data_IF_381300333246
#
_entry.id   IF_381300333246
#
_cell.length_a   1.000
_cell.length_b   1.000
_cell.length_c   1.000
_cell.angle_alpha   90.00
_cell.angle_beta   90.00
_cell.angle_gamma   90.00
#
_symmetry.space_group_name_H-M   'P 1'
#
loop_
_entity.id
_entity.type
_entity.pdbx_description
1 polymer ?
#
# COMPACT_ATOMS: atom_id res chain seq x y z
N UNK A 1 4.86 -15.74 -10.93
CA UNK A 1 5.30 -14.82 -12.01
C UNK A 1 5.36 -13.37 -10.78
N UNK A 2 4.33 -13.02 -10.49
CA UNK A 2 4.88 -11.44 -9.62
C UNK A 2 5.57 -12.00 -7.63
N UNK A 3 5.34 -13.23 -7.58
CA UNK A 3 5.86 -13.21 -6.21
C UNK A 3 7.63 -13.57 -6.56
N UNK A 4 7.63 -14.48 -7.63
CA UNK A 4 9.08 -14.77 -7.84
C UNK A 4 10.10 -13.36 -8.40
N UNK A 5 9.27 -12.08 -8.68
CA UNK A 5 10.00 -11.05 -9.18
C UNK A 5 10.65 -10.53 -7.98
N UNK A 6 9.97 -10.87 -6.97
CA UNK A 6 10.43 -10.22 -5.37
C UNK A 6 11.70 -10.77 -4.59
N UNK A 7 12.39 -12.19 -4.94
CA UNK A 7 13.69 -12.79 -4.64
C UNK A 7 14.93 -12.30 -5.78
N UNK A 8 14.51 -11.66 -7.22
CA UNK A 8 15.41 -11.27 -8.01
C UNK A 8 15.95 -9.95 -7.23
N UNK A 9 14.59 -9.18 -6.76
CA UNK A 9 15.27 -8.23 -6.50
C UNK A 9 16.25 -7.54 -5.43
N UNK A 10 16.16 -8.93 -4.55
CA UNK A 10 16.75 -9.32 -3.60
C UNK A 10 18.35 -9.47 -3.19
N UNK A 11 18.78 -9.48 -4.53
CA UNK A 11 20.15 -9.88 -4.23
C UNK A 11 20.76 -9.54 -3.22
N UNK A 12 21.85 -10.38 -2.62
CA UNK A 12 22.96 -10.06 -1.88
C UNK A 12 22.19 -10.11 -0.20
N UNK A 13 20.79 -10.24 -0.23
CA UNK A 13 20.23 -10.06 1.45
C UNK A 13 19.82 -11.61 1.92
N UNK A 14 20.05 -11.94 3.45
CA UNK A 14 19.54 -13.12 3.77
C UNK A 14 18.19 -13.89 3.58
N UNK A 15 18.44 -15.19 3.26
CA UNK A 15 17.28 -15.83 2.34
C UNK A 15 16.04 -15.44 2.79
N UNK A 16 16.16 -14.94 4.33
CA UNK A 16 14.41 -15.32 5.18
C UNK A 16 14.31 -13.55 5.07
N UNK A 17 15.15 -12.76 4.86
CA UNK A 17 14.59 -11.24 4.32
C UNK A 17 14.71 -11.27 3.03
N UNK A 18 14.77 -11.93 2.13
CA UNK A 18 14.09 -11.87 0.71
C UNK A 18 12.94 -12.51 0.81
N UNK A 19 12.97 -13.61 1.25
CA UNK A 19 11.22 -14.11 0.88
C UNK A 19 10.21 -13.28 2.15
N UNK A 20 10.40 -12.55 2.93
CA UNK A 20 10.05 -12.09 3.56
C UNK A 20 9.32 -10.41 3.21
N UNK A 21 10.30 -9.83 2.36
CA UNK A 21 10.02 -8.95 1.10
C UNK A 21 9.15 -9.25 0.30
N UNK A 22 9.58 -10.35 -0.65
CA UNK A 22 8.60 -11.28 -1.68
C UNK A 22 7.04 -11.67 -1.11
N UNK A 23 6.73 -12.20 0.24
CA UNK A 23 5.29 -12.19 1.04
C UNK A 23 4.90 -11.02 1.05
N UNK A 24 5.88 -9.95 1.81
CA UNK A 24 4.98 -8.83 1.99
C UNK A 24 4.45 -7.95 0.94
N UNK A 25 5.76 -7.93 -0.57
CA UNK A 25 4.98 -7.47 -1.83
C UNK A 25 3.24 -8.32 -2.30
N UNK A 26 3.98 -9.50 -1.98
CA UNK A 26 2.34 -10.14 -2.08
C UNK A 26 1.23 -10.02 -1.77
N UNK A 27 1.26 -9.65 -0.38
CA UNK A 27 -0.12 -9.52 0.22
C UNK A 27 0.09 -7.71 -0.15
N UNK A 28 0.30 -6.69 -0.44
CA UNK A 28 0.49 -5.76 -1.08
C UNK A 28 -0.29 -5.51 -2.45
N UNK A 29 0.49 -6.51 -3.21
CA UNK A 29 -0.55 -6.57 -4.53
C UNK A 29 -1.68 -7.37 -4.55
N UNK A 30 -2.06 -7.79 -3.52
CA UNK A 30 -3.48 -8.81 -3.44
C UNK A 30 -3.26 -10.46 -4.01
N UNK A 31 -2.21 -10.53 -4.11
CA UNK A 31 -1.85 -11.82 -4.75
C UNK A 31 -2.22 -13.03 -3.18
N UNK A 32 -2.14 -11.86 -2.23
CA UNK A 32 -2.56 -12.95 -0.99
C UNK A 32 -3.61 -11.58 -0.69
N UNK A 33 -5.11 -12.54 -0.16
CA UNK A 33 -6.39 -11.87 0.41
C UNK A 33 -6.35 -11.83 2.42
N UNK A 34 -7.19 -11.12 2.65
CA UNK A 34 -7.62 -11.55 4.04
C UNK A 34 -8.63 -12.56 3.39
N UNK A 35 -7.99 -13.47 5.08
CA UNK A 35 -8.71 -14.99 5.00
C UNK A 35 -7.84 -15.36 4.23
N UNK A 36 -7.20 -15.36 3.44
CA UNK A 36 -6.35 -16.65 2.50
C UNK A 36 -5.21 -17.32 3.24
N UNK A 37 -4.92 -18.60 3.12
CA UNK A 37 -3.85 -19.28 4.20
C UNK A 37 -3.04 -19.80 3.25
N UNK A 38 -1.97 -19.35 4.29
CA UNK A 38 -0.76 -19.19 4.23
C UNK A 38 -0.23 -20.83 4.54
N UNK A 39 0.56 -21.97 3.86
CA UNK A 39 1.20 -23.16 4.13
C UNK A 39 2.93 -22.75 3.80
N UNK A 40 3.66 -22.90 4.74
CA UNK A 40 4.83 -22.97 4.70
C UNK A 40 5.75 -24.12 2.98
N UNK A 41 4.84 -25.45 3.08
CA UNK A 41 4.88 -25.95 2.01
C UNK A 41 4.48 -25.14 0.55
N UNK A 42 3.54 -24.71 1.00
CA UNK A 42 2.97 -24.09 -0.34
C UNK A 42 3.52 -22.83 -1.08
N UNK A 43 4.36 -22.21 0.27
CA UNK A 43 5.44 -21.25 0.16
C UNK A 43 6.46 -21.53 -0.70
N UNK A 44 7.33 -22.12 0.28
CA UNK A 44 8.34 -22.84 -0.06
C UNK A 44 8.71 -23.12 -1.72
N UNK A 45 7.64 -24.12 -1.91
CA UNK A 45 7.73 -25.04 -3.53
C UNK A 45 7.32 -23.39 -4.18
N UNK A 46 6.66 -22.61 -4.09
CA UNK A 46 6.18 -21.16 -5.01
C UNK A 46 7.29 -20.68 -5.06
N UNK A 47 8.22 -20.15 -3.99
CA UNK A 47 8.95 -19.82 -4.17
C UNK A 47 10.47 -20.12 -4.13
N UNK A 48 10.81 -21.64 -4.42
CA UNK A 48 11.48 -22.42 -4.56
C UNK A 48 12.63 -22.16 -3.89
N UNK A 49 12.51 -22.19 -2.36
CA UNK A 49 13.31 -22.23 -1.51
C UNK A 49 13.03 -23.21 -0.34
N UNK A 50 13.95 -23.56 0.58
CA UNK A 50 13.90 -24.13 1.96
C UNK A 50 12.73 -24.31 2.33
N UNK A 51 12.03 -24.47 3.34
CA UNK A 51 10.98 -24.10 4.76
C UNK A 51 11.60 -23.19 5.52
N UNK A 52 13.43 -23.42 6.03
CA UNK A 52 13.86 -22.55 7.00
C UNK A 52 13.30 -20.90 6.86
N UNK A 53 13.31 -20.38 5.65
CA UNK A 53 13.11 -19.05 5.20
C UNK A 53 11.83 -18.52 5.54
N UNK A 54 11.27 -19.90 4.83
CA UNK A 54 9.48 -19.50 5.17
C UNK A 54 9.12 -19.18 6.48
N UNK A 55 9.82 -20.17 6.98
CA UNK A 55 9.44 -20.15 8.56
C UNK A 55 9.94 -18.38 9.59
N UNK A 56 11.06 -18.22 8.81
CA UNK A 56 11.77 -16.90 9.35
C UNK A 56 10.74 -15.75 9.02
N UNK A 57 10.24 -15.52 7.72
CA UNK A 57 9.57 -14.67 6.84
C UNK A 57 8.37 -14.70 7.66
N UNK A 58 7.54 -15.85 7.78
CA UNK A 58 6.58 -15.95 8.58
C UNK A 58 6.37 -15.72 10.09
N UNK A 59 7.36 -15.81 10.67
CA UNK A 59 7.66 -15.41 12.19
C UNK A 59 7.39 -13.61 11.85
N UNK A 60 8.18 -13.14 10.91
CA UNK A 60 8.08 -11.62 10.50
C UNK A 60 6.90 -11.02 10.62
N UNK A 61 6.54 -11.52 9.57
CA UNK A 61 4.73 -11.21 9.53
C UNK A 61 3.79 -11.38 10.34
N UNK A 62 3.79 -12.50 11.38
CA UNK A 62 3.39 -12.27 12.80
C UNK A 62 3.27 -11.65 13.43
N UNK A 63 4.75 -11.34 13.87
CA UNK A 63 4.85 -9.74 14.52
C UNK A 63 4.59 -8.21 13.85
N UNK A 64 4.61 -8.19 12.57
CA UNK A 64 4.20 -7.47 11.68
C UNK A 64 2.38 -7.07 12.56
N UNK A 65 1.56 -8.02 12.84
CA UNK A 65 -0.04 -8.78 12.70
C UNK A 65 -0.74 -8.27 11.52
N UNK A 66 0.21 -9.15 10.28
CA UNK A 66 -0.13 -9.34 8.68
C UNK A 66 -1.16 -10.53 8.50
N UNK A 67 -0.36 -11.40 9.58
CA UNK A 67 -0.43 -12.99 9.47
C UNK A 67 -1.44 -13.56 10.81
N UNK A 68 -2.38 -13.86 11.28
CA UNK A 68 -2.47 -14.76 12.88
C UNK A 68 -2.46 -16.43 12.41
N UNK A 69 -2.23 -17.27 13.64
CA UNK A 69 -2.17 -18.47 13.60
C UNK A 69 -3.31 -18.95 12.90
N UNK A 70 -3.72 -19.91 12.31
CA UNK A 70 -4.54 -20.69 11.26
C UNK A 70 -5.67 -21.67 12.58
N UNK A 71 -6.56 -22.05 11.83
CA UNK A 71 -7.27 -23.27 12.54
C UNK A 71 -6.08 -24.67 11.96
N UNK A 72 -5.23 -25.54 12.80
CA UNK A 72 -4.22 -26.59 12.57
C UNK A 72 -3.55 -25.90 11.81
N UNK A 73 -2.41 -26.57 10.71
CA UNK A 73 -0.92 -25.83 10.34
C UNK A 73 -1.10 -24.57 9.54
N UNK A 74 -0.74 -23.54 9.56
CA UNK A 74 -0.37 -22.66 8.65
C UNK A 74 -1.12 -21.48 9.19
N UNK A 75 -0.62 -20.49 8.43
CA UNK A 75 -1.17 -18.85 9.17
C UNK A 75 -2.51 -18.25 7.71
N UNK A 76 -3.48 -17.26 8.38
CA UNK A 76 -4.06 -16.94 7.74
C UNK A 76 -3.92 -15.32 7.95
N UNK A 77 -3.84 -14.88 6.56
CA UNK A 77 -4.28 -13.27 6.24
C UNK A 77 -5.12 -12.79 7.30
N UNK A 78 -4.36 -12.06 7.95
CA UNK A 78 -5.52 -11.00 8.77
C UNK A 78 -6.92 -10.23 8.11
N UNK A 79 -7.60 -9.95 8.71
CA UNK A 79 -8.83 -8.94 8.33
C UNK A 79 -8.67 -7.93 9.52
N UNK A 80 -8.74 -6.45 8.72
CA UNK A 80 -9.60 -5.51 9.71
C UNK A 80 -10.81 -5.23 9.94
N UNK A 81 -11.31 -5.23 11.05
CA UNK A 81 -12.08 -5.02 11.86
C UNK A 81 -12.49 -2.98 11.80
N UNK A 82 -14.28 -2.68 11.63
CA UNK A 82 -14.38 -1.69 11.22
C UNK A 82 -13.68 -0.58 11.98
N UNK A 83 -13.61 -1.03 13.41
CA UNK A 83 -12.61 -0.17 14.28
C UNK A 83 -11.21 -0.08 13.94
N UNK A 84 -10.74 -0.90 13.61
CA UNK A 84 -9.03 -0.79 13.24
C UNK A 84 -8.98 -0.34 11.72
N UNK A 85 -10.20 -0.29 10.71
CA UNK A 85 -10.05 0.48 9.78
C UNK A 85 -10.05 1.99 10.35
N UNK A 86 -11.27 2.06 10.85
CA UNK A 86 -11.27 3.79 11.04
C UNK A 86 -9.87 4.53 11.53
N UNK A 87 -9.17 3.67 12.68
CA UNK A 87 -7.85 4.26 13.07
C UNK A 87 -6.51 4.00 12.34
N UNK A 88 -6.59 3.37 11.33
CA UNK A 88 -5.82 3.11 10.01
C UNK A 88 -6.15 4.03 9.24
N UNK A 89 -7.10 4.53 9.44
CA UNK A 89 -7.50 6.05 8.03
C UNK A 89 -6.89 6.88 9.27
N UNK A 90 -7.19 7.39 10.38
CA UNK A 90 -7.03 8.48 11.08
C UNK A 90 -5.31 8.51 10.72
N UNK A 91 -4.49 7.81 11.14
CA UNK A 91 -3.19 8.21 11.17
C UNK A 91 -2.68 8.38 9.56
N UNK A 92 -3.42 7.53 8.50
CA UNK A 92 -3.37 7.87 7.08
C UNK A 92 -2.88 9.42 6.68
N UNK A 93 -4.72 10.13 7.60
CA UNK A 93 -4.81 11.40 7.02
C UNK A 93 -3.33 12.15 7.55
N UNK A 94 -2.72 11.95 9.25
CA UNK A 94 -2.11 12.17 9.13
C UNK A 94 -0.78 12.27 8.58
N UNK A 95 -0.28 11.33 8.58
CA UNK A 95 1.15 10.80 8.25
C UNK A 95 0.86 11.11 6.38
N UNK A 96 -0.28 11.22 5.52
CA UNK A 96 0.26 11.39 4.35
C UNK A 96 -0.25 12.88 4.60
N UNK A 97 -1.05 13.64 4.35
CA UNK A 97 -0.61 14.91 5.05
C UNK A 97 0.14 15.42 5.29
N UNK A 98 1.09 15.42 5.89
CA UNK A 98 2.20 15.51 6.34
C UNK A 98 3.63 15.23 5.15
N UNK A 99 3.28 13.97 4.50
CA UNK A 99 4.27 13.68 3.71
C UNK A 99 4.05 14.77 2.12
N UNK A 100 2.31 15.27 2.09
CA UNK A 100 2.53 15.97 0.74
C UNK A 100 2.85 17.27 1.45
N UNK A 101 2.50 17.74 2.49
CA UNK A 101 3.40 18.77 2.74
C UNK A 101 4.35 19.14 2.40
N UNK A 102 5.95 18.22 3.20
CA UNK A 102 6.86 17.81 3.03
C UNK A 102 7.23 18.09 1.31
N UNK A 103 6.69 16.73 0.37
CA UNK A 103 6.58 17.09 -0.79
C UNK A 103 6.88 18.01 -1.95
N UNK A 104 5.57 18.98 -1.40
CA UNK A 104 5.33 20.60 -1.92
C UNK A 104 6.85 21.08 -1.60
N UNK A 105 7.59 21.07 -0.69
CA UNK A 105 8.84 21.77 -0.20
C UNK A 105 10.06 21.23 -0.96
N UNK A 106 10.21 20.00 -1.07
CA UNK A 106 11.15 19.15 -1.43
C UNK A 106 11.26 18.68 -3.26
N UNK A 107 10.06 18.02 -3.35
CA UNK A 107 10.12 17.46 -4.83
C UNK A 107 11.01 18.25 -5.83
N UNK A 108 11.64 17.51 -6.71
CA UNK A 108 12.38 18.09 -7.70
C UNK A 108 11.03 17.85 -9.28
N UNK A 109 11.44 18.69 -9.61
CA UNK A 109 10.75 18.94 -11.51
C UNK A 109 10.71 17.45 -12.18
N UNK A 110 11.76 16.37 -11.99
CA UNK A 110 11.62 15.18 -12.44
C UNK A 110 10.15 14.32 -11.55
N UNK A 111 10.62 14.60 -10.40
CA UNK A 111 9.11 13.65 -9.33
C UNK A 111 8.06 14.16 -9.22
N UNK A 112 7.95 15.59 -9.56
CA UNK A 112 6.60 16.20 -10.19
C UNK A 112 5.92 15.58 -11.72
N UNK A 113 7.40 15.26 -12.55
CA UNK A 113 6.70 14.71 -13.68
C UNK A 113 6.32 13.12 -13.41
N UNK A 114 7.09 12.34 -12.52
CA UNK A 114 6.88 11.24 -12.58
C UNK A 114 5.24 10.97 -11.88
N UNK A 115 5.25 11.91 -11.07
CA UNK A 115 3.58 11.93 -10.22
C UNK A 115 2.27 11.90 -11.67
N UNK A 116 2.72 12.74 -12.62
CA UNK A 116 1.63 13.48 -13.40
C UNK A 116 2.15 12.06 -14.25
N UNK A 117 2.65 11.12 -15.06
CA UNK A 117 2.95 9.83 -15.53
C UNK A 117 2.46 8.87 -15.30
N UNK A 118 2.39 8.60 -13.52
CA UNK A 118 1.52 7.80 -12.78
C UNK A 118 0.26 8.35 -12.62
N UNK A 119 -0.28 9.29 -12.86
CA UNK A 119 -1.48 9.85 -12.89
C UNK A 119 -2.21 9.49 -14.22
N UNK A 120 -1.47 9.84 -15.27
CA UNK A 120 -1.79 8.58 -16.95
C UNK A 120 -2.26 7.76 -16.70
N UNK A 121 -1.16 6.79 -16.21
CA UNK A 121 -1.82 5.83 -15.73
C UNK A 121 -2.56 5.32 -15.28
N UNK A 122 -3.15 5.76 -13.92
CA UNK A 122 -4.00 5.88 -13.26
C UNK A 122 -5.16 5.79 -14.29
N UNK A 123 -5.59 7.11 -14.59
CA UNK A 123 -6.70 7.56 -15.96
C UNK A 123 -6.68 6.46 -17.49
N UNK A 124 -5.39 6.03 -17.27
CA UNK A 124 -5.74 4.59 -18.81
C UNK A 124 -6.28 3.61 -18.05
N UNK A 125 -5.62 3.29 -16.86
CA UNK A 125 -6.51 2.18 -16.25
C UNK A 125 -7.86 1.36 -16.57
N UNK A 126 -7.81 0.15 -17.03
CA UNK A 126 -8.98 -0.34 -16.95
C UNK A 126 -9.34 -1.29 -16.33
N UNK A 127 -9.22 -1.87 -15.01
CA UNK A 127 -9.15 -2.30 -13.80
C UNK A 127 -9.45 -1.51 -12.75
N UNK A 128 -10.19 -1.71 -11.34
CA UNK A 128 -10.24 -1.39 -10.56
C UNK A 128 -8.37 -1.97 -9.49
N UNK A 129 -8.08 -3.11 -10.10
CA UNK A 129 -7.17 -3.42 -9.16
C UNK A 129 -5.66 -2.73 -10.10
N UNK A 130 -5.65 -2.43 -11.34
CA UNK A 130 -5.13 -1.86 -12.33
C UNK A 130 -4.75 -0.01 -12.15
N UNK A 131 -5.83 0.48 -10.98
CA UNK A 131 -5.77 2.14 -10.33
C UNK A 131 -5.17 1.68 -9.37
N UNK A 132 -6.10 0.77 -8.20
CA UNK A 132 -4.71 0.77 -7.15
C UNK A 132 -3.69 0.24 -7.10
N UNK A 133 -2.97 -0.04 -8.27
CA UNK A 133 -1.17 -0.47 -8.49
C UNK A 133 -0.90 0.87 -8.83
N UNK A 134 -1.60 1.75 -9.79
CA UNK A 134 -1.07 3.20 -9.96
C UNK A 134 -0.91 4.40 -8.57
N UNK A 135 -2.03 3.69 -7.95
CA UNK A 135 -2.68 4.73 -6.89
C UNK A 135 -1.59 4.73 -5.99
N UNK A 136 -1.23 3.38 -5.81
CA UNK A 136 0.01 2.85 -4.65
C UNK A 136 1.26 3.68 -4.76
N UNK A 137 1.72 3.40 -5.92
CA UNK A 137 3.01 3.77 -6.72
C UNK A 137 3.01 5.78 -6.42
N UNK A 138 2.18 5.98 -6.98
CA UNK A 138 1.52 7.31 -6.80
C UNK A 138 1.91 7.79 -5.64
N UNK A 139 0.89 7.36 -4.47
CA UNK A 139 1.42 7.79 -2.84
C UNK A 139 3.09 7.51 -2.51
N UNK A 140 3.31 6.23 -2.80
CA UNK A 140 4.87 6.16 -2.43
C UNK A 140 5.89 6.69 -3.23
N UNK A 141 5.32 7.71 -4.36
CA UNK A 141 6.22 8.74 -4.89
C UNK A 141 6.51 10.07 -4.08
N UNK A 142 4.95 10.34 -3.47
CA UNK A 142 5.10 11.36 -2.53
C UNK A 142 5.59 11.31 -1.23
N UNK A 143 5.53 10.19 -0.74
CA UNK A 143 6.30 9.47 0.22
C UNK A 143 7.53 10.00 0.41
N UNK A 144 8.14 9.31 -0.68
CA UNK A 144 9.71 9.30 -1.34
C UNK A 144 10.20 11.22 -1.33
N UNK A 145 9.49 11.39 -2.05
CA UNK A 145 9.88 13.13 -2.52
C UNK A 145 9.48 14.21 -0.94
N UNK A 146 8.94 13.58 0.58
CA UNK A 146 8.71 14.08 1.45
C UNK A 146 10.18 14.16 2.22
N UNK A 147 11.16 13.76 2.07
CA UNK A 147 12.38 13.47 1.80
C UNK A 147 12.83 13.36 3.73
N UNK A 148 11.95 12.41 4.06
CA UNK A 148 11.90 12.16 5.62
C UNK A 148 11.91 10.20 5.67
N UNK A 149 13.05 10.42 5.94
CA UNK A 149 13.17 8.67 6.35
C UNK A 149 12.25 7.93 7.69
N UNK A 150 12.01 9.01 8.25
CA UNK A 150 11.54 8.36 9.62
C UNK A 150 9.66 8.33 9.52
N UNK A 151 9.03 9.68 8.66
CA UNK A 151 7.97 9.63 7.97
C UNK A 151 7.39 8.22 7.05
N UNK A 152 8.98 8.54 6.13
CA UNK A 152 8.63 7.33 5.36
C UNK A 152 8.46 5.67 5.84
N UNK A 153 9.27 5.74 6.94
CA UNK A 153 9.17 4.20 7.55
C UNK A 153 7.94 3.96 8.10
N UNK A 154 7.33 5.00 8.95
CA UNK A 154 5.67 5.26 9.21
C UNK A 154 4.92 4.39 8.26
N UNK A 155 4.79 5.37 6.85
CA UNK A 155 3.77 5.44 6.25
C UNK A 155 4.11 3.48 5.34
N UNK A 156 5.66 3.16 5.29
CA UNK A 156 5.87 1.98 4.79
C UNK A 156 4.94 0.91 5.58
N UNK A 157 5.05 0.87 7.02
CA UNK A 157 4.32 0.48 7.96
C UNK A 157 2.42 0.35 8.04
N UNK A 158 1.89 1.61 7.55
CA UNK A 158 0.59 1.79 6.94
C UNK A 158 -0.06 1.21 5.75
N UNK A 159 1.17 0.78 4.82
CA UNK A 159 1.15 0.52 3.49
C UNK A 159 1.05 -1.10 3.62
N UNK A 160 1.66 -1.65 4.38
CA UNK A 160 1.26 -3.23 4.92
C UNK A 160 -0.26 -3.84 5.45
N UNK A 161 -0.49 -2.25 6.38
CA UNK A 161 -1.90 -2.65 6.84
C UNK A 161 -2.57 -2.28 6.12
N UNK A 162 -2.67 -1.38 5.36
CA UNK A 162 -3.61 -1.38 3.76
C UNK A 162 -3.49 -2.65 3.03
N UNK A 163 -3.11 -3.26 3.06
CA UNK A 163 -2.91 -4.66 1.88
C UNK A 163 -3.89 -5.88 2.87
N UNK A 164 -4.43 -5.44 4.17
CA UNK A 164 -5.08 -6.24 4.56
C UNK A 164 -6.76 -5.61 4.43
N UNK A 165 -7.16 -4.59 3.66
CA UNK A 165 -8.19 -3.96 3.43
C UNK A 165 -9.17 -4.60 2.45
N UNK A 166 -8.16 -5.72 1.40
CA UNK A 166 -8.91 -6.45 0.53
C UNK A 166 -9.05 -5.60 -0.31
N UNK A 167 -10.52 -5.85 -1.05
CA UNK A 167 -10.96 -5.07 -1.85
C UNK A 167 -10.46 -3.52 -2.31
N UNK A 168 -10.40 -2.88 -3.62
CA UNK A 168 -10.06 -1.85 -3.21
C UNK A 168 -11.18 -1.02 -3.44
N UNK A 169 -10.97 0.56 -3.14
CA UNK A 169 -12.12 1.58 -2.90
C UNK A 169 -12.45 1.76 -4.59
N UNK A 170 -11.70 1.47 -5.92
CA UNK A 170 -12.27 2.07 -6.94
C UNK A 170 -12.79 0.90 -7.25
N UNK A 171 -13.52 -0.03 -7.03
CA UNK A 171 -14.81 -0.43 -7.04
C UNK A 171 -16.27 0.33 -7.10
N UNK A 172 -16.19 0.73 -6.32
CA UNK A 172 -17.05 1.98 -5.71
C UNK A 172 -17.25 2.80 -6.92
N UNK A 173 -18.59 2.93 -7.24
CA UNK A 173 -18.80 4.23 -8.36
C UNK A 173 -18.61 5.42 -8.05
N UNK A 174 -18.07 5.96 -9.38
CA UNK A 174 -17.70 7.19 -8.90
C UNK A 174 -16.79 7.55 -8.34
N UNK A 175 -15.98 6.71 -7.74
CA UNK A 175 -14.75 7.00 -6.89
C UNK A 175 -13.56 7.25 -7.82
N UNK A 176 -13.18 6.38 -8.42
CA UNK A 176 -11.99 6.55 -9.86
C UNK A 176 -11.86 8.33 -9.93
N UNK A 177 -13.59 8.72 -10.72
CA UNK A 177 -13.13 9.55 -11.09
C UNK A 177 -12.99 10.66 -10.48
N UNK A 178 -13.22 10.82 -9.14
CA UNK A 178 -13.10 11.34 -8.06
C UNK A 178 -11.31 11.65 -7.51
N UNK A 179 -11.22 10.13 -7.20
CA UNK A 179 -9.54 10.61 -7.00
C UNK A 179 -8.55 11.26 -7.90
N UNK A 180 -8.91 10.84 -9.38
CA UNK A 180 -8.13 11.10 -10.30
C UNK A 180 -8.29 12.92 -10.02
N UNK A 181 -9.55 13.82 -10.08
CA UNK A 181 -9.24 14.79 -10.11
C UNK A 181 -8.27 15.20 -8.60
N UNK A 182 -8.92 14.87 -7.14
CA UNK A 182 -8.33 14.69 -6.24
C UNK A 182 -6.61 14.80 -6.21
N UNK A 183 -6.07 13.51 -6.94
CA UNK A 183 -4.28 13.78 -7.20
C UNK A 183 -4.10 14.69 -8.14
N UNK A 184 -5.22 15.17 -9.19
CA UNK A 184 -4.29 16.53 -10.28
C UNK A 184 -4.48 17.52 -9.35
N UNK A 185 -5.75 17.58 -8.35
CA UNK A 185 -4.81 19.03 -7.69
C UNK A 185 -3.95 18.83 -6.70
N UNK A 186 -3.67 17.46 -6.02
CA UNK A 186 -2.59 17.09 -5.32
C UNK A 186 -1.16 17.74 -5.92
N UNK A 187 -1.18 17.14 -7.18
CA UNK A 187 -0.06 17.42 -8.11
C UNK A 187 0.62 18.99 -8.21
N UNK A 188 -0.75 19.35 -8.58
CA UNK A 188 -0.53 21.41 -8.63
C UNK A 188 -0.16 21.89 -7.94
N UNK A 189 -0.98 21.21 -6.53
CA UNK A 189 -0.54 22.24 -5.32
C UNK A 189 1.00 21.54 -4.88
N UNK A 190 1.77 20.63 -5.52
CA UNK A 190 2.93 20.03 -4.95
C UNK A 190 4.09 20.56 -6.11
N UNK A 191 3.49 20.94 -7.27
CA UNK A 191 4.28 21.53 -8.24
C UNK A 191 4.28 23.03 -7.98
N UNK A 192 3.09 24.07 -7.41
CA UNK A 192 3.28 25.45 -7.04
C UNK A 192 4.38 25.70 -5.48
N UNK A 193 4.80 24.30 -4.91
CA UNK A 193 5.22 24.50 -3.39
C UNK A 193 4.11 25.02 -2.32
N UNK A 194 3.24 24.80 -2.59
CA UNK A 194 2.31 24.87 -1.92
C UNK A 194 1.89 24.25 -0.85
N UNK A 195 2.56 24.27 0.36
CA UNK A 195 2.69 23.16 1.71
C UNK A 195 1.73 22.51 2.23
N UNK A 196 0.68 24.17 2.29
CA UNK A 196 -0.57 24.16 3.19
C UNK A 196 -1.76 23.66 2.54
N UNK A 197 -1.49 24.08 0.98
CA UNK A 197 -2.52 22.86 0.08
C UNK A 197 -2.32 21.64 -0.22
N UNK A 198 -1.63 21.57 -0.16
CA UNK A 198 -0.97 19.82 -0.54
C UNK A 198 -1.03 19.06 0.70
N UNK A 199 -1.40 19.45 1.88
CA UNK A 199 -1.55 19.08 3.10
C UNK A 199 -3.02 18.79 3.57
N UNK A 200 -3.65 19.95 3.26
CA UNK A 200 -5.14 20.06 2.93
C UNK A 200 -5.51 18.98 2.23
N UNK A 201 -5.42 18.68 0.67
CA UNK A 201 -6.02 18.05 -0.16
C UNK A 201 -5.75 16.72 -0.13
N UNK A 202 -4.58 16.12 0.60
CA UNK A 202 -4.25 14.98 0.98
C UNK A 202 -4.87 14.17 1.92
N UNK A 203 -5.06 15.02 2.86
CA UNK A 203 -5.84 14.90 3.86
C UNK A 203 -7.80 14.55 3.55
N UNK A 204 -7.90 15.62 2.66
CA UNK A 204 -9.32 15.21 2.34
C UNK A 204 -9.23 14.10 1.22
N UNK A 205 -8.80 13.63 0.27
CA UNK A 205 -8.38 12.95 -0.42
C UNK A 205 -8.73 11.07 0.97
N UNK A 206 -7.74 11.40 1.55
CA UNK A 206 -7.71 10.15 2.55
C UNK A 206 -9.27 9.84 3.08
N UNK A 207 -9.59 10.99 3.98
CA UNK A 207 -11.54 10.70 3.92
C UNK A 207 -12.51 10.35 3.14
N UNK A 208 -12.22 10.58 1.78
CA UNK A 208 -13.00 10.29 0.74
C UNK A 208 -12.94 8.87 0.50
N UNK A 209 -11.29 8.20 0.94
CA UNK A 209 -11.64 7.29 1.09
C UNK A 209 -11.76 6.58 1.86
N UNK A 210 -11.74 6.92 3.14
CA UNK A 210 -12.20 6.25 4.46
C UNK A 210 -13.87 6.35 3.88
N UNK A 211 -14.67 7.02 3.22
CA UNK A 211 -15.81 7.15 3.16
C UNK A 211 -16.48 5.67 2.44
N UNK A 212 -15.66 5.56 0.87
CA UNK A 212 -15.29 4.76 0.30
C UNK A 212 -15.46 3.37 0.67
N UNK A 213 -14.44 3.54 1.69
CA UNK A 213 -14.49 2.10 2.35
C UNK A 213 -14.78 1.50 3.06
N UNK A 214 -15.82 2.32 3.76
CA UNK A 214 -16.66 2.27 4.90
C UNK A 214 -18.18 1.49 4.22
N UNK A 215 -18.10 2.22 3.02
CA UNK A 215 -19.59 1.98 1.88
C UNK A 215 -19.15 0.14 1.60
N UNK A 216 -17.94 -0.19 1.79
CA UNK A 216 -17.93 -1.30 1.12
C UNK A 216 -18.00 -2.58 2.18
N UNK A 217 -17.33 -2.01 3.36
CA UNK A 217 -17.97 -3.17 4.66
C UNK A 217 -19.61 -2.85 4.77
N UNK A 218 -20.67 -2.07 4.60
CA UNK A 218 -21.25 -2.31 4.85
C UNK A 218 -22.21 -3.33 3.94
N UNK A 219 -21.79 -3.48 2.38
CA UNK A 219 -22.19 -4.07 1.96
C UNK A 219 -21.55 -5.83 1.45
N UNK A 220 -21.15 -6.51 2.44
CA UNK A 220 -20.04 -7.60 2.47
C UNK A 220 -20.30 -8.20 3.80
#
# INVERSE_FOLDING_TARGET
>A
MAVDKGLDEAEGLPLGEATFRALREALRSGIYKPGDRLREEEVAERLKVSRTPVREAFGRLVSKGLVVPGQGRGLIVRRLDQTEVVELYAMREILEGAAARLAAKHASGPEVDALRDLEEGFEKATSADEMARFNRLFHECIFASSRNRYLDSALQELQDAIALLGRTTFTVEARPVAAFREHRDLIEAIAAQDADKADALARAHIRESLRARLRIMQQG
#
